data_IF_322464692441
#
_entry.id   IF_322464692441
#
_cell.length_a   1.000
_cell.length_b   1.000
_cell.length_c   1.000
_cell.angle_alpha   90.00
_cell.angle_beta   90.00
_cell.angle_gamma   90.00
#
_symmetry.space_group_name_H-M   'P 1'
#
loop_
_entity.id
_entity.type
_entity.pdbx_description
1 polymer ?
#
# COMPACT_ATOMS: atom_id res chain seq x y z
N UNK A 1 -21.51 25.86 -15.14
CA UNK A 1 -20.03 25.72 -14.98
C UNK A 1 -19.70 24.61 -14.10
N UNK A 2 -20.05 23.17 -15.02
CA UNK A 2 -19.99 21.91 -13.95
C UNK A 2 -18.33 21.34 -14.97
N UNK A 3 -17.49 21.58 -14.76
CA UNK A 3 -16.21 21.14 -14.93
C UNK A 3 -15.59 19.90 -14.40
N UNK A 4 -16.56 19.77 -13.37
CA UNK A 4 -16.01 18.23 -12.41
C UNK A 4 -16.53 16.40 -12.88
N UNK A 5 -17.87 16.94 -14.23
CA UNK A 5 -18.29 15.86 -14.74
C UNK A 5 -17.24 15.73 -16.13
N UNK A 6 -16.56 16.04 -16.45
CA UNK A 6 -15.41 15.59 -17.15
C UNK A 6 -14.47 14.77 -16.94
N UNK A 7 -14.24 14.18 -15.26
CA UNK A 7 -13.48 13.53 -14.67
C UNK A 7 -13.54 12.13 -15.18
N UNK A 8 -12.94 11.10 -15.96
CA UNK A 8 -13.02 9.77 -16.96
C UNK A 8 -12.61 8.80 -15.45
N UNK A 9 -14.04 9.12 -14.37
CA UNK A 9 -14.23 7.96 -13.46
C UNK A 9 -13.52 6.90 -13.58
N UNK A 10 -14.28 5.88 -14.58
CA UNK A 10 -13.68 4.57 -14.99
C UNK A 10 -12.45 4.28 -15.45
N UNK A 11 -11.32 4.90 -15.40
CA UNK A 11 -10.26 4.94 -15.93
C UNK A 11 -9.57 5.33 -14.27
N UNK A 12 -9.69 6.00 -13.45
CA UNK A 12 -8.92 6.30 -11.99
C UNK A 12 -9.75 4.83 -11.28
N UNK A 13 -11.04 4.87 -11.45
CA UNK A 13 -11.44 4.13 -10.00
C UNK A 13 -10.51 2.29 -10.26
N UNK A 14 -10.30 1.89 -11.44
CA UNK A 14 -9.31 0.40 -11.19
C UNK A 14 -7.71 0.60 -10.75
N UNK A 15 -7.43 1.73 -10.77
CA UNK A 15 -6.44 2.62 -10.12
C UNK A 15 -6.19 2.85 -8.56
N UNK A 16 -7.22 3.27 -8.35
CA UNK A 16 -7.41 3.04 -6.93
C UNK A 16 -7.90 2.24 -6.38
N UNK A 17 -8.68 0.82 -7.12
CA UNK A 17 -9.16 -0.03 -6.39
C UNK A 17 -7.50 -1.40 -6.31
N UNK A 18 -6.75 -1.31 -7.24
CA UNK A 18 -5.17 -2.11 -7.24
C UNK A 18 -5.19 -1.10 -6.17
N UNK A 19 -4.63 -0.14 -5.49
CA UNK A 19 -3.78 0.74 -4.79
C UNK A 19 -4.33 -0.14 -3.46
N UNK A 20 -5.32 0.08 -3.36
CA UNK A 20 -6.66 -0.44 -2.15
C UNK A 20 -5.76 -1.71 -1.59
N UNK A 21 -6.21 -2.50 -2.81
CA UNK A 21 -5.71 -4.20 -2.76
C UNK A 21 -4.51 -4.34 -2.60
N UNK A 22 -3.66 -3.65 -3.38
CA UNK A 22 -1.94 -3.51 -2.83
C UNK A 22 -2.01 -3.33 -1.32
N UNK A 23 -2.46 -2.17 -0.84
CA UNK A 23 -2.17 -1.51 0.42
C UNK A 23 -2.64 -2.62 1.27
N UNK A 24 -4.01 -3.50 1.53
CA UNK A 24 -4.81 -4.17 2.14
C UNK A 24 -3.73 -5.33 2.23
N UNK A 25 -3.36 -5.73 0.74
CA UNK A 25 -2.59 -7.32 1.22
C UNK A 25 -1.08 -7.17 1.77
N UNK A 26 -0.46 -5.75 1.58
CA UNK A 26 0.71 -5.30 2.63
C UNK A 26 0.83 -4.86 3.70
N UNK A 27 -0.77 -4.23 4.10
CA UNK A 27 -1.01 -4.30 5.82
C UNK A 27 -1.38 -6.12 6.55
N UNK A 28 -2.24 -6.89 5.11
CA UNK A 28 -2.27 -8.52 6.15
C UNK A 28 -0.85 -8.94 5.78
N UNK A 29 -0.42 -9.07 5.04
CA UNK A 29 0.90 -9.73 5.40
C UNK A 29 1.69 -9.35 6.19
N UNK A 30 1.98 -7.71 6.42
CA UNK A 30 2.68 -7.32 7.90
C UNK A 30 2.30 -8.10 9.14
N UNK A 31 0.70 -7.89 9.02
CA UNK A 31 0.36 -8.07 10.66
C UNK A 31 0.49 -9.85 10.93
N UNK A 32 0.80 -10.88 9.66
CA UNK A 32 0.89 -11.88 9.42
C UNK A 32 2.35 -12.18 9.55
N UNK A 33 3.17 -11.83 9.50
CA UNK A 33 4.40 -11.63 9.55
C UNK A 33 5.19 -11.47 10.62
N UNK A 34 5.50 -12.60 11.90
CA UNK A 34 6.14 -12.13 13.34
C UNK A 34 7.30 -11.43 13.57
N UNK A 35 7.93 -11.34 12.27
CA UNK A 35 9.25 -10.40 12.51
C UNK A 35 9.59 -10.08 10.92
N UNK A 36 9.20 -8.52 11.32
CA UNK A 36 9.48 -7.70 10.27
C UNK A 36 11.44 -7.18 9.90
N UNK A 37 11.79 -6.88 8.56
CA UNK A 37 12.93 -5.79 8.90
C UNK A 37 12.73 -4.55 9.92
N UNK A 38 12.76 -4.56 10.99
CA UNK A 38 12.42 -3.36 11.79
C UNK A 38 11.25 -3.29 12.31
N UNK A 39 10.93 -2.54 13.26
CA UNK A 39 9.09 -2.29 13.98
C UNK A 39 8.04 -2.46 12.75
N UNK A 40 7.14 -2.82 13.97
CA UNK A 40 5.77 -3.32 12.76
C UNK A 40 5.14 -1.75 12.41
N UNK A 41 5.35 -1.13 13.74
CA UNK A 41 4.52 0.29 13.91
C UNK A 41 5.26 1.17 12.56
N UNK A 42 6.62 1.03 12.47
CA UNK A 42 6.82 1.76 11.44
C UNK A 42 6.41 1.32 10.11
N UNK A 43 6.42 0.40 9.54
CA UNK A 43 5.54 -0.18 8.52
C UNK A 43 4.11 0.54 8.15
N UNK A 44 3.26 0.46 9.37
CA UNK A 44 2.13 1.05 9.21
C UNK A 44 2.25 2.66 8.96
N UNK A 45 2.92 3.41 9.40
CA UNK A 45 3.27 4.79 8.82
C UNK A 45 3.86 4.85 7.78
N UNK A 46 4.68 4.09 7.31
CA UNK A 46 5.22 4.63 6.58
C UNK A 46 3.96 4.21 5.12
N UNK A 47 3.45 2.61 5.62
CA UNK A 47 2.54 2.63 4.52
C UNK A 47 0.92 3.50 4.35
N UNK A 48 0.84 3.92 5.17
CA UNK A 48 -0.20 4.91 5.57
C UNK A 48 0.42 6.55 4.96
N UNK A 49 1.27 6.81 5.53
CA UNK A 49 1.68 8.15 4.98
C UNK A 49 2.49 8.07 3.34
N UNK A 50 3.12 7.30 3.00
CA UNK A 50 4.13 6.93 1.74
C UNK A 50 2.52 6.43 0.75
N UNK A 51 1.39 5.58 1.17
CA UNK A 51 0.73 4.89 0.15
C UNK A 51 0.96 4.06 -0.72
N UNK A 52 0.90 4.47 -1.62
CA UNK A 52 1.69 3.83 -2.92
C UNK A 52 3.37 3.28 -2.63
N UNK A 53 4.18 4.03 -2.12
CA UNK A 53 5.83 4.18 -1.97
C UNK A 53 5.84 3.70 -0.69
N UNK A 54 5.02 3.38 0.55
CA UNK A 54 5.06 3.05 1.53
C UNK A 54 4.70 1.25 1.09
N UNK A 55 3.57 1.28 0.35
CA UNK A 55 3.47 -0.23 0.12
C UNK A 55 4.70 -0.97 -0.58
N UNK A 56 4.72 -0.49 -1.96
CA UNK A 56 6.03 -1.17 -2.51
C UNK A 56 7.15 -0.87 -1.89
N UNK A 57 7.73 -0.31 -1.13
CA UNK A 57 8.90 -0.35 -0.48
C UNK A 57 8.41 -1.71 0.83
N UNK A 58 7.64 -2.08 1.28
CA UNK A 58 7.06 -3.07 2.00
C UNK A 58 6.92 -4.11 1.74
N UNK A 59 6.74 -4.27 0.08
CA UNK A 59 6.54 -5.80 -0.84
C UNK A 59 7.87 -5.76 -1.16
N UNK A 60 8.76 -4.64 -1.16
CA UNK A 60 10.50 -5.27 -1.58
C UNK A 60 10.97 -5.08 -0.60
N UNK A 61 11.54 -4.50 0.64
CA UNK A 61 11.95 -5.02 1.52
C UNK A 61 11.25 -5.19 2.75
N UNK A 62 9.99 -4.97 3.25
CA UNK A 62 9.74 -5.62 4.28
C UNK A 62 9.94 -7.12 4.63
N UNK A 63 9.82 -7.91 2.76
CA UNK A 63 9.85 -9.74 2.95
C UNK A 63 11.15 -9.74 3.59
N UNK A 64 11.55 -10.16 4.92
CA UNK A 64 12.67 -10.43 5.86
C UNK A 64 12.99 -12.32 4.90
N UNK A 65 13.24 -12.11 3.26
CA UNK A 65 14.10 -13.21 3.24
C UNK A 65 14.78 -14.15 4.24
N UNK A 66 14.43 -15.14 5.00
CA UNK A 66 15.60 -15.88 5.79
C UNK A 66 16.36 -16.96 4.84
N UNK A 67 17.60 -16.38 4.58
CA UNK A 67 18.87 -16.95 4.07
C UNK A 67 19.04 -17.21 6.08
#
# INVERSE_FOLDING_TARGET
MDTWQTIPWHLIMPLIVLQLILMITALISLARTPYTRGPKWLWIILIIGLNLIGTIAYFVVGRRDRR
#
